data_IF_036521275964
#
_entry.id   IF_036521275964
#
_cell.length_a   1.000
_cell.length_b   1.000
_cell.length_c   1.000
_cell.angle_alpha   90.00
_cell.angle_beta   90.00
_cell.angle_gamma   90.00
#
_symmetry.space_group_name_H-M   'P 1'
#
loop_
_entity.id
_entity.type
_entity.pdbx_description
1 polymer ?
#
# COMPACT_ATOMS: atom_id res chain seq x y z
N UNK A 1 -12.26 -21.87 11.98
CA UNK A 1 -11.49 -19.67 12.16
C UNK A 1 -9.96 -19.86 12.50
N UNK A 2 -9.33 -19.04 11.32
CA UNK A 2 -7.95 -19.27 11.32
C UNK A 2 -7.72 -18.15 12.27
N UNK A 3 -6.45 -18.14 13.09
CA UNK A 3 -6.10 -17.09 13.68
C UNK A 3 -5.61 -15.79 13.03
N UNK A 4 -6.42 -14.66 12.73
CA UNK A 4 -5.96 -13.51 11.90
C UNK A 4 -4.12 -12.91 12.16
N UNK A 5 -4.14 -12.96 13.49
CA UNK A 5 -2.53 -13.03 13.49
C UNK A 5 -1.69 -14.03 12.90
N UNK A 6 -1.96 -15.12 12.53
CA UNK A 6 -1.66 -16.02 11.65
C UNK A 6 -1.11 -16.36 10.26
N UNK A 7 -2.42 -15.70 9.68
CA UNK A 7 -2.76 -15.59 8.47
C UNK A 7 -1.54 -14.55 7.67
N UNK A 8 -0.87 -15.10 6.85
CA UNK A 8 0.20 -15.10 5.85
C UNK A 8 -0.46 -14.79 4.40
N UNK A 9 0.47 -13.45 3.37
CA UNK A 9 0.14 -13.18 2.52
C UNK A 9 1.12 -13.25 1.48
N UNK A 10 1.24 -13.68 0.28
CA UNK A 10 2.26 -13.63 -0.49
C UNK A 10 2.57 -11.87 -0.75
N UNK A 11 3.74 -11.68 -0.87
CA UNK A 11 4.24 -10.02 -0.95
C UNK A 11 4.08 -9.72 -2.97
N UNK A 12 3.79 -11.49 -3.64
CA UNK A 12 3.95 -10.99 -4.95
C UNK A 12 2.13 -10.77 -5.42
N UNK A 13 1.54 -11.02 -3.99
CA UNK A 13 -0.43 -10.20 -4.37
C UNK A 13 -0.18 -9.04 -3.84
N UNK A 14 0.93 -8.48 -3.17
CA UNK A 14 0.73 -6.66 -2.53
C UNK A 14 1.67 -5.74 -4.06
N UNK A 15 1.73 -6.46 -5.29
CA UNK A 15 2.01 -5.58 -6.02
C UNK A 15 1.86 -4.39 -6.81
N UNK A 16 0.47 -4.07 -6.68
CA UNK A 16 -0.16 -3.37 -6.83
C UNK A 16 0.12 -1.88 -5.57
N UNK A 17 0.00 -2.68 -4.81
CA UNK A 17 0.68 -1.74 -3.12
C UNK A 17 2.14 -1.21 -2.99
N UNK A 18 3.00 -1.71 -3.61
CA UNK A 18 4.29 -1.55 -3.82
C UNK A 18 4.73 -0.64 -4.70
N UNK A 19 3.97 -0.92 -6.20
CA UNK A 19 3.75 -0.08 -7.59
C UNK A 19 2.98 1.26 -6.81
N UNK A 20 1.85 1.38 -5.71
CA UNK A 20 1.72 2.86 -5.71
C UNK A 20 2.20 3.26 -4.93
N UNK A 21 3.25 3.06 -3.40
CA UNK A 21 3.94 3.48 -3.09
C UNK A 21 5.26 3.55 -3.39
N UNK A 22 5.61 3.28 -4.62
CA UNK A 22 6.27 3.67 -5.69
C UNK A 22 6.13 4.78 -6.22
N UNK A 23 5.04 5.14 -6.76
CA UNK A 23 4.04 6.13 -7.48
C UNK A 23 4.28 7.51 -6.52
N UNK A 24 3.63 7.28 -5.30
CA UNK A 24 3.81 8.46 -4.00
C UNK A 24 5.21 9.10 -3.62
N UNK A 25 6.33 7.71 -3.71
CA UNK A 25 7.50 8.58 -3.48
C UNK A 25 8.07 8.88 -4.30
N UNK A 26 7.71 8.95 -5.77
CA UNK A 26 8.81 9.85 -6.47
C UNK A 26 8.08 10.81 -7.05
N UNK A 27 6.55 10.64 -7.16
CA UNK A 27 5.73 12.27 -7.21
C UNK A 27 5.50 13.19 -6.41
N UNK A 28 4.73 13.09 -5.17
CA UNK A 28 4.39 13.40 -4.12
C UNK A 28 5.73 14.60 -2.98
N UNK A 29 5.12 15.60 -3.22
CA UNK A 29 5.84 16.61 -2.41
C UNK A 29 5.71 16.60 -0.87
N UNK A 30 6.47 15.00 0.03
CA UNK A 30 6.23 14.65 1.11
C UNK A 30 7.38 15.04 2.14
N UNK A 31 7.20 15.18 3.16
CA UNK A 31 8.49 15.45 4.70
C UNK A 31 9.12 14.37 4.77
N UNK A 32 10.23 14.44 5.28
CA UNK A 32 11.23 13.34 5.83
C UNK A 32 10.29 11.55 6.56
N UNK A 33 9.52 12.31 7.35
CA UNK A 33 8.47 11.16 8.37
C UNK A 33 7.64 10.60 7.11
N UNK A 34 6.97 11.33 5.95
CA UNK A 34 6.37 10.10 4.86
C UNK A 34 7.45 9.39 4.44
N UNK A 35 8.41 10.05 4.13
CA UNK A 35 9.54 9.20 2.90
C UNK A 35 9.84 7.65 3.97
N UNK A 36 9.92 7.93 5.54
CA UNK A 36 10.50 6.68 6.05
C UNK A 36 9.25 5.68 6.20
N UNK A 37 8.09 6.32 6.05
CA UNK A 37 6.64 5.07 6.07
C UNK A 37 6.92 4.29 4.88
N UNK A 38 7.28 4.85 3.76
CA UNK A 38 7.44 4.22 2.74
C UNK A 38 8.36 3.18 2.92
N UNK A 39 9.70 3.85 3.17
CA UNK A 39 10.87 2.67 2.98
C UNK A 39 10.86 1.96 4.46
N UNK A 40 10.05 2.08 5.36
CA UNK A 40 9.55 1.21 6.40
C UNK A 40 8.87 -0.24 5.75
N UNK A 41 7.61 0.40 4.74
CA UNK A 41 6.89 -0.44 4.02
C UNK A 41 7.12 -1.13 3.06
N UNK A 42 8.25 -0.72 2.16
CA UNK A 42 9.04 -1.28 0.80
C UNK A 42 9.70 -2.67 2.00
N UNK A 43 10.25 -2.38 2.77
CA UNK A 43 11.31 -3.31 3.68
C UNK A 43 10.19 -4.71 4.23
N UNK A 44 9.09 -4.25 4.90
CA UNK A 44 8.21 -5.07 4.89
C UNK A 44 7.75 -5.78 3.73
N UNK A 45 7.75 -5.32 2.73
CA UNK A 45 7.32 -6.15 1.46
C UNK A 45 8.28 -6.73 0.32
N UNK A 46 9.63 -6.73 0.69
CA UNK A 46 10.86 -7.15 0.25
C UNK A 46 10.90 -8.92 0.80
N UNK A 47 9.95 -8.97 2.25
CA UNK A 47 9.86 -10.29 2.46
C UNK A 47 9.10 -11.49 1.25
N UNK A 48 9.17 -12.90 1.15
CA UNK A 48 8.31 -13.50 0.34
C UNK A 48 6.96 -13.53 1.45
N UNK A 49 6.54 -13.44 2.11
CA UNK A 49 5.25 -13.68 2.78
C UNK A 49 5.01 -12.72 4.00
N UNK A 50 3.92 -11.69 3.83
CA UNK A 50 3.83 -11.19 5.28
C UNK A 50 2.65 -11.47 6.06
N UNK A 51 2.48 -11.10 7.71
CA UNK A 51 1.34 -11.41 7.75
C UNK A 51 0.20 -9.87 7.51
N UNK A 52 -1.15 -10.88 7.32
CA UNK A 52 -1.86 -10.11 6.92
C UNK A 52 -2.32 -8.89 7.78
N UNK A 53 -2.06 -8.48 9.02
CA UNK A 53 -1.79 -7.35 9.59
C UNK A 53 -1.11 -6.53 9.34
N UNK A 54 0.28 -7.06 9.34
CA UNK A 54 1.35 -5.91 8.59
C UNK A 54 0.88 -5.78 7.02
N UNK A 55 0.12 -6.46 6.14
CA UNK A 55 -0.44 -5.86 4.81
C UNK A 55 -1.34 -5.17 5.20
N UNK A 56 -2.39 -5.33 5.74
CA UNK A 56 -3.45 -4.15 6.08
C UNK A 56 -2.70 -2.78 6.50
N UNK A 57 -1.66 -3.36 7.49
CA UNK A 57 -1.09 -1.78 8.25
C UNK A 57 -0.34 -0.87 6.87
N UNK A 58 0.19 -1.51 6.27
CA UNK A 58 0.91 -0.69 4.82
C UNK A 58 -0.15 -0.29 3.92
N UNK A 59 -1.15 -0.98 3.84
CA UNK A 59 -2.97 -0.24 3.01
C UNK A 59 -2.82 0.64 3.47
N UNK A 60 -3.13 1.16 5.00
CA UNK A 60 -3.57 2.24 5.56
C UNK A 60 -2.38 3.21 5.64
N UNK A 61 -1.25 2.96 5.34
CA UNK A 61 -0.14 4.49 5.16
C UNK A 61 -0.15 4.63 3.57
N UNK A 62 -0.73 3.60 2.64
CA UNK A 62 -0.70 4.27 1.76
C UNK A 62 -1.96 5.04 1.74
N UNK A 63 -2.98 4.76 2.07
CA UNK A 63 -4.45 6.19 2.12
C UNK A 63 -3.69 6.99 2.81
N UNK A 64 -3.00 7.16 3.65
CA UNK A 64 -2.65 8.48 4.53
C UNK A 64 -1.19 8.79 3.80
N UNK A 65 -0.49 8.17 3.17
CA UNK A 65 0.46 8.99 2.35
C UNK A 65 -0.52 9.50 1.32
N UNK A 66 -0.85 9.42 0.45
CA UNK A 66 -1.55 9.78 -1.08
C UNK A 66 -2.41 10.83 -0.14
N UNK A 67 -3.21 11.02 1.27
CA UNK A 67 -4.20 11.99 1.69
C UNK A 67 -2.88 13.16 2.12
N UNK A 68 -1.81 12.92 2.50
CA UNK A 68 -0.49 13.68 3.07
C UNK A 68 0.10 14.68 1.51
N UNK A 69 -0.15 13.53 0.25
CA UNK A 69 0.14 14.54 -0.88
C UNK A 69 -0.63 15.59 -1.38
N UNK A 70 -2.05 15.81 -0.91
CA UNK A 70 -2.69 16.89 -1.18
C UNK A 70 -4.13 15.93 -2.28
N UNK A 71 -5.26 16.98 -1.97
CA UNK A 71 -6.40 16.51 -3.08
C UNK A 71 -6.34 16.55 -4.24
N UNK A 72 -5.17 16.72 -5.05
CA UNK A 72 -5.35 16.75 -6.07
C UNK A 72 -4.07 16.24 -6.54
N UNK A 73 -3.63 15.10 -5.83
CA UNK A 73 -2.00 14.60 -6.09
C UNK A 73 -2.71 13.55 -7.72
N UNK A 74 -3.68 12.89 -8.05
CA UNK A 74 -3.75 11.79 -8.75
C UNK A 74 -3.83 12.36 -9.84
N UNK A 75 -4.54 13.83 -10.25
CA UNK A 75 -4.48 14.84 -10.97
C UNK A 75 -3.37 14.79 -11.89
N UNK A 76 -1.80 15.18 -11.06
CA UNK A 76 -1.19 15.53 -11.30
C UNK A 76 -0.28 14.72 -12.11
N UNK A 77 -0.72 13.45 -11.51
CA UNK A 77 0.32 11.89 -11.89
C UNK A 77 0.37 11.68 -13.77
N UNK A 78 1.43 11.76 -14.57
CA UNK A 78 1.42 10.85 -16.03
C UNK A 78 0.23 9.88 -15.78
N UNK A 79 -0.95 9.36 -16.52
CA UNK A 79 -1.41 8.45 -17.17
C UNK A 79 -1.10 7.18 -15.94
N UNK A 80 0.16 6.02 -16.30
CA UNK A 80 0.19 4.99 -16.37
C UNK A 80 1.13 5.45 -14.79
N UNK A 81 1.72 5.84 -14.13
CA UNK A 81 1.62 6.11 -12.40
C UNK A 81 -0.06 6.81 -11.88
N UNK A 82 -0.75 7.08 -12.65
CA UNK A 82 -2.50 7.67 -11.52
C UNK A 82 -3.01 6.05 -12.27
N UNK A 83 -2.80 5.22 -12.74
CA UNK A 83 -3.77 4.16 -13.17
C UNK A 83 -2.77 2.81 -11.99
N UNK A 84 -1.48 2.72 -11.74
CA UNK A 84 -0.94 2.25 -10.79
C UNK A 84 -1.44 2.74 -9.34
N UNK A 85 -1.46 4.23 -8.56
CA UNK A 85 -2.21 4.55 -8.00
C UNK A 85 -3.26 3.82 -7.63
N UNK A 86 -4.37 3.96 -8.34
CA UNK A 86 -5.54 3.85 -8.37
C UNK A 86 -5.76 2.06 -8.15
N UNK A 87 -4.90 1.11 -8.90
CA UNK A 87 -4.95 -0.43 -8.62
C UNK A 87 -4.54 -0.19 -7.53
N UNK A 88 -3.72 0.28 -6.58
CA UNK A 88 -3.11 0.09 -5.24
C UNK A 88 -3.70 0.40 -4.23
N UNK A 89 -4.50 1.71 -4.45
CA UNK A 89 -5.55 2.49 -3.44
C UNK A 89 -6.83 1.24 -3.74
N UNK A 90 -7.56 0.80 -4.77
CA UNK A 90 -8.56 -0.04 -5.10
C UNK A 90 -7.53 -1.51 -3.89
N UNK A 91 -6.79 -2.07 -4.17
CA UNK A 91 -6.14 -3.09 -3.21
C UNK A 91 -6.01 -2.86 -1.69
N UNK A 92 -5.68 -1.76 -1.77
CA UNK A 92 -5.68 -1.01 -0.16
C UNK A 92 -7.13 -0.83 0.53
N UNK A 93 -8.44 -0.69 0.01
CA UNK A 93 -9.52 -0.77 0.52
C UNK A 93 -9.38 -2.27 0.71
N UNK A 94 -9.42 -3.17 -0.73
CA UNK A 94 -10.24 -4.75 -0.30
C UNK A 94 -9.14 -5.33 0.75
N UNK A 95 -7.84 -5.00 1.24
CA UNK A 95 -7.09 -5.71 2.43
C UNK A 95 -7.88 -4.65 3.66
N UNK A 96 -8.24 -3.61 3.69
CA UNK A 96 -8.30 -3.31 4.94
C UNK A 96 -10.10 -3.64 5.57
N UNK A 97 -11.29 -3.46 4.45
CA UNK A 97 -12.78 -3.97 4.55
C UNK A 97 -13.14 -4.93 4.19
N UNK A 98 -12.31 -5.44 2.64
CA UNK A 98 -12.95 -7.04 2.59
C UNK A 98 -12.05 -8.14 2.46
N UNK A 99 -11.03 -7.90 3.02
CA UNK A 99 -10.40 -9.60 3.54
C UNK A 99 -11.24 -10.28 4.34
N UNK A 100 -11.94 -10.97 4.07
CA UNK A 100 -12.39 -12.76 5.11
C UNK A 100 -11.16 -13.46 4.76
N UNK A 101 -10.82 -13.92 5.10
CA UNK A 101 -9.61 -15.11 5.03
C UNK A 101 -10.66 -16.33 4.66
N UNK A 102 -10.80 -16.64 3.46
CA UNK A 102 -11.25 -18.14 3.19
C UNK A 102 -10.02 -19.00 3.67
N UNK A 103 -11.18 -19.53 4.05
CA UNK A 103 -10.05 -20.79 5.33
C UNK A 103 -10.80 -22.07 5.34
#
# INVERSE_FOLDING_TARGET
MSDPYQVQIRTSELTGLAAALDVVAEHAELNHRYHKLIDDSRRALAAEEVRLTQARGIAKRLMVLVKAAGPNFADTLPEQSRQALNDGLMRANDLVFHYEAEA
#
